data_IF_364437228940
#
_entry.id   IF_364437228940
#
_cell.length_a   1.000
_cell.length_b   1.000
_cell.length_c   1.000
_cell.angle_alpha   90.00
_cell.angle_beta   90.00
_cell.angle_gamma   90.00
#
_symmetry.space_group_name_H-M   'P 1'
#
loop_
_entity.id
_entity.type
_entity.pdbx_description
1 polymer ?
#
# COMPACT_ATOMS: atom_id res chain seq x y z
N UNK A 1 -20.35 -14.77 12.84
CA UNK A 1 -19.51 -15.73 13.21
C UNK A 1 -18.18 -15.44 12.50
N UNK A 2 -17.44 -14.39 11.77
CA UNK A 2 -16.98 -14.84 10.65
C UNK A 2 -15.84 -13.70 10.43
N UNK A 3 -15.15 -13.65 9.65
CA UNK A 3 -14.29 -12.77 9.22
C UNK A 3 -14.84 -10.57 8.54
N UNK A 4 -14.46 -10.22 9.09
CA UNK A 4 -15.32 -8.92 8.49
C UNK A 4 -15.04 -8.97 7.04
N UNK A 5 -16.55 -8.46 6.09
CA UNK A 5 -16.56 -8.59 4.72
C UNK A 5 -15.14 -7.73 4.06
N UNK A 6 -14.93 -6.83 4.42
CA UNK A 6 -13.56 -5.76 4.11
C UNK A 6 -12.97 -6.43 4.00
N UNK A 7 -12.21 -7.21 4.83
CA UNK A 7 -10.78 -8.10 4.77
C UNK A 7 -10.79 -9.23 4.20
N UNK A 8 -12.45 -9.90 3.59
CA UNK A 8 -12.25 -10.93 2.95
C UNK A 8 -11.96 -9.94 1.66
N UNK A 9 -12.89 -9.26 1.30
CA UNK A 9 -12.71 -8.58 -0.43
C UNK A 9 -11.70 -7.67 -0.40
N UNK A 10 -10.59 -7.19 0.76
CA UNK A 10 -9.01 -7.03 0.39
C UNK A 10 -8.38 -8.24 0.36
N UNK A 11 -8.25 -9.51 1.10
CA UNK A 11 -7.65 -10.66 0.53
C UNK A 11 -8.08 -11.42 -0.99
N UNK A 12 -8.66 -11.22 -1.58
CA UNK A 12 -9.28 -11.63 -2.71
C UNK A 12 -8.49 -10.45 -3.57
N UNK A 13 -9.11 -9.02 -3.52
CA UNK A 13 -8.00 -8.57 -4.08
C UNK A 13 -6.58 -8.88 -4.29
N UNK A 14 -5.80 -8.65 -3.03
CA UNK A 14 -4.47 -8.71 -2.96
C UNK A 14 -4.42 -10.18 -3.85
N UNK A 15 -4.78 -11.40 -3.20
CA UNK A 15 -4.72 -12.69 -4.29
C UNK A 15 -4.89 -12.83 -5.66
N UNK A 16 -5.90 -12.00 -5.95
CA UNK A 16 -5.81 -11.50 -7.85
C UNK A 16 -4.68 -10.81 -8.48
N UNK A 17 -4.24 -10.23 -7.69
CA UNK A 17 -2.89 -9.24 -8.38
C UNK A 17 -1.59 -9.85 -7.77
N UNK A 18 -1.52 -10.26 -7.04
CA UNK A 18 -0.32 -10.79 -6.80
C UNK A 18 -0.36 -12.61 -8.00
N UNK A 19 -1.26 -13.26 -8.02
CA UNK A 19 -1.36 -14.55 -9.16
C UNK A 19 -1.04 -13.41 -10.74
N UNK A 20 -1.67 -12.58 -10.70
CA UNK A 20 -1.43 -11.88 -12.13
C UNK A 20 -0.27 -11.79 -12.39
N UNK A 21 0.34 -10.62 -11.54
CA UNK A 21 2.00 -10.91 -11.45
C UNK A 21 2.75 -11.92 -11.46
N UNK A 22 2.59 -12.85 -10.87
CA UNK A 22 3.38 -14.29 -10.77
C UNK A 22 3.43 -14.72 -12.17
N UNK A 23 2.05 -14.80 -12.97
CA UNK A 23 1.89 -15.36 -14.05
C UNK A 23 2.31 -14.33 -15.09
N UNK A 24 2.97 -13.13 -14.82
CA UNK A 24 3.76 -12.18 -15.70
C UNK A 24 5.17 -12.50 -15.77
N UNK A 25 5.67 -13.60 -14.55
CA UNK A 25 7.19 -13.49 -14.59
C UNK A 25 7.32 -12.60 -13.88
N UNK A 26 6.60 -11.48 -12.79
CA UNK A 26 7.55 -10.33 -11.81
C UNK A 26 7.66 -11.55 -10.70
N UNK A 27 8.09 -10.76 -10.00
CA UNK A 27 8.10 -10.64 -8.28
C UNK A 27 8.02 -9.72 -7.34
N UNK A 28 7.58 -9.84 -6.02
CA UNK A 28 7.38 -8.47 -5.31
C UNK A 28 8.93 -8.54 -4.90
N UNK A 29 9.53 -7.13 -4.04
CA UNK A 29 10.22 -7.32 -3.08
C UNK A 29 9.77 -7.46 -1.28
N UNK A 30 10.15 -8.14 -0.58
CA UNK A 30 9.76 -8.70 0.25
C UNK A 30 9.62 -7.48 1.06
N UNK A 31 10.56 -6.71 1.43
CA UNK A 31 11.56 -5.66 2.19
C UNK A 31 10.24 -4.15 1.70
N UNK A 32 9.83 -4.05 0.41
CA UNK A 32 9.35 -2.78 -0.07
C UNK A 32 7.53 -3.23 -0.32
N UNK A 33 7.27 -4.28 -0.20
CA UNK A 33 5.73 -4.60 -0.63
C UNK A 33 5.20 -4.37 1.17
N UNK A 34 4.09 -3.38 0.91
CA UNK A 34 3.25 -3.18 1.71
C UNK A 34 1.26 -3.87 1.41
N UNK A 35 1.60 -4.93 2.57
CA UNK A 35 0.27 -5.59 2.59
C UNK A 35 -0.74 -5.67 3.54
N UNK A 36 -1.84 -5.60 3.70
CA UNK A 36 -2.83 -5.38 4.76
C UNK A 36 -2.68 -3.82 6.10
N UNK A 37 -2.06 -3.08 5.69
CA UNK A 37 -1.37 -2.15 6.57
C UNK A 37 -2.77 -1.18 6.46
N UNK A 38 -2.94 -0.58 7.20
CA UNK A 38 -4.18 0.67 7.59
C UNK A 38 -3.72 1.91 7.06
N UNK A 39 -2.35 1.84 6.43
CA UNK A 39 -1.93 3.39 5.83
C UNK A 39 -0.56 2.65 5.10
N UNK A 40 -0.08 3.34 3.89
CA UNK A 40 0.79 2.77 2.92
C UNK A 40 1.06 3.80 1.90
N UNK A 41 2.33 4.45 1.74
CA UNK A 41 2.94 5.10 1.33
C UNK A 41 2.58 4.49 -0.45
N UNK A 42 2.01 5.52 -1.36
CA UNK A 42 2.03 5.40 -2.56
C UNK A 42 2.43 6.56 -3.50
N UNK A 43 3.25 6.48 -3.82
CA UNK A 43 4.36 7.81 -5.58
C UNK A 43 4.84 8.47 -3.90
N UNK A 44 4.59 8.17 -2.93
CA UNK A 44 5.53 9.55 -2.18
C UNK A 44 4.08 10.29 -0.97
N UNK A 45 2.81 9.51 -0.88
CA UNK A 45 2.03 10.64 -0.36
C UNK A 45 1.55 8.93 0.47
N UNK A 46 1.33 9.48 1.59
CA UNK A 46 0.12 8.44 2.63
C UNK A 46 -1.28 8.39 2.53
N UNK A 47 -1.75 7.37 1.79
CA UNK A 47 -2.70 6.92 1.84
C UNK A 47 -3.29 6.05 3.01
N UNK A 48 -4.52 6.47 3.77
CA UNK A 48 -5.42 5.94 4.85
C UNK A 48 -6.40 5.95 4.21
N UNK A 49 -7.78 5.48 4.92
CA UNK A 49 -9.20 5.10 5.14
C UNK A 49 -9.73 7.05 4.74
N UNK A 50 -9.09 7.46 5.62
CA UNK A 50 -9.48 9.51 5.79
C UNK A 50 -8.71 9.67 4.45
N UNK A 51 -7.90 9.35 3.45
CA UNK A 51 -7.34 9.72 2.17
C UNK A 51 -6.10 9.95 1.91
N UNK A 52 -5.57 11.34 1.56
CA UNK A 52 -4.49 11.25 1.00
C UNK A 52 -3.82 12.30 1.79
N UNK A 53 -2.50 12.15 2.35
CA UNK A 53 -1.76 13.06 3.31
C UNK A 53 -0.58 13.15 2.66
N UNK A 54 -0.03 14.14 2.57
CA UNK A 54 1.68 14.07 2.12
C UNK A 54 2.51 13.45 3.21
N UNK A 55 3.44 12.87 2.60
CA UNK A 55 4.70 12.14 3.07
C UNK A 55 5.15 13.25 3.92
N UNK A 56 5.72 12.95 5.30
CA UNK A 56 6.36 14.00 6.75
C UNK A 56 8.17 14.30 5.49
N UNK A 57 8.57 13.00 5.21
CA UNK A 57 9.47 12.97 4.60
C UNK A 57 9.51 14.19 3.40
N UNK A 58 8.81 13.86 2.66
CA UNK A 58 8.96 14.93 1.84
C UNK A 58 8.62 16.19 1.93
N UNK A 59 7.15 16.30 3.16
CA UNK A 59 7.44 17.83 3.85
C UNK A 59 8.51 18.18 4.23
N UNK A 60 9.57 17.59 5.47
CA UNK A 60 10.71 18.11 5.64
C UNK A 60 11.47 18.66 4.86
N UNK A 61 11.74 18.05 3.57
CA UNK A 61 12.68 18.30 2.28
C UNK A 61 12.18 19.52 1.67
N UNK A 62 11.15 20.17 1.47
CA UNK A 62 10.37 21.14 1.53
C UNK A 62 10.71 22.51 2.38
N UNK A 63 10.71 22.02 3.16
CA UNK A 63 10.74 23.02 4.51
C UNK A 63 11.99 23.14 4.46
N UNK A 64 12.58 22.36 4.87
CA UNK A 64 14.34 22.62 4.67
C UNK A 64 15.11 22.23 3.57
N UNK A 65 14.20 23.14 2.69
CA UNK A 65 14.90 23.60 1.09
C UNK A 65 15.70 25.14 1.45
N UNK A 66 16.90 25.26 1.32
CA UNK A 66 17.82 26.43 1.48
C UNK A 66 17.27 27.52 0.50
#
# INVERSE_FOLDING_TARGET
PGTRRFIWEHAIDVHRIMHRVDHAGRTFSGKKTQLCCPQVVIVGQVCCPEGRLPDSTKVDKILKWP
#
